data_IF_834775942829
#
_entry.id   IF_834775942829
#
_cell.length_a   1.000
_cell.length_b   1.000
_cell.length_c   1.000
_cell.angle_alpha   90.00
_cell.angle_beta   90.00
_cell.angle_gamma   90.00
#
_symmetry.space_group_name_H-M   'P 1'
#
loop_
_entity.id
_entity.type
_entity.pdbx_description
1 polymer ?
#
# COMPACT_ATOMS: atom_id res chain seq x y z
N UNK A 1 17.06 -24.90 17.18
CA UNK A 1 16.33 -23.74 16.93
C UNK A 1 14.81 -24.38 16.98
N UNK A 2 13.76 -24.08 17.91
CA UNK A 2 12.95 -25.08 17.83
C UNK A 2 11.52 -24.49 16.68
N UNK A 3 11.21 -24.98 16.44
CA UNK A 3 10.03 -23.92 15.10
C UNK A 3 8.83 -23.90 16.29
N UNK A 4 8.02 -22.73 16.66
CA UNK A 4 6.79 -23.11 17.30
C UNK A 4 6.04 -22.76 16.91
N UNK A 5 5.13 -23.70 17.04
CA UNK A 5 3.55 -24.29 15.71
C UNK A 5 3.17 -22.99 15.27
N UNK A 6 2.68 -23.10 13.71
CA UNK A 6 1.89 -22.16 12.73
C UNK A 6 0.65 -22.05 13.65
N UNK A 7 0.03 -22.37 14.83
CA UNK A 7 -1.25 -22.04 15.65
C UNK A 7 -1.48 -20.54 16.30
N UNK A 8 0.23 -19.82 16.51
CA UNK A 8 -0.15 -18.88 17.44
C UNK A 8 0.54 -17.65 16.62
N UNK A 9 0.51 -17.10 15.05
CA UNK A 9 0.82 -16.19 14.46
C UNK A 9 -0.38 -15.41 14.08
N UNK A 10 -1.52 -16.09 13.83
CA UNK A 10 -2.87 -15.95 13.51
C UNK A 10 -3.92 -15.98 14.63
N UNK A 11 -4.00 -14.40 15.23
CA UNK A 11 -4.90 -14.31 16.45
C UNK A 11 -4.55 -14.13 17.65
N UNK A 12 -3.57 -13.17 18.07
CA UNK A 12 -4.24 -12.47 19.60
C UNK A 12 -5.15 -11.46 19.59
N UNK A 13 -6.79 -12.36 19.75
CA UNK A 13 -7.52 -11.30 19.85
C UNK A 13 -8.00 -11.49 21.17
N UNK A 14 -6.94 -10.48 21.70
CA UNK A 14 -7.59 -10.02 23.04
C UNK A 14 -6.92 -9.03 23.86
N UNK A 15 -7.04 -7.71 23.01
CA UNK A 15 -6.51 -6.96 23.88
C UNK A 15 -7.93 -5.33 23.64
N UNK A 16 -8.50 -5.13 24.04
CA UNK A 16 -9.84 -3.98 24.38
C UNK A 16 -9.10 -2.25 24.47
N UNK A 17 -8.06 -1.89 24.28
CA UNK A 17 -7.13 -0.99 24.58
C UNK A 17 -6.06 -0.21 23.92
N UNK A 18 -5.82 -1.39 23.07
CA UNK A 18 -4.32 -0.76 21.66
C UNK A 18 -5.06 -0.38 20.61
N UNK A 19 -4.84 0.95 20.74
CA UNK A 19 -5.00 2.15 19.41
C UNK A 19 -4.06 1.60 18.29
N UNK A 20 -4.34 1.59 17.56
CA UNK A 20 -3.67 1.58 15.87
C UNK A 20 -2.77 2.73 16.33
N UNK A 21 -1.70 2.67 15.79
CA UNK A 21 -0.89 3.75 15.66
C UNK A 21 -0.29 4.25 14.07
N UNK A 22 -0.46 3.02 13.39
CA UNK A 22 -0.69 3.63 11.88
C UNK A 22 -1.25 2.96 11.01
N UNK A 23 -2.01 3.44 9.14
CA UNK A 23 -2.71 3.19 8.23
C UNK A 23 -1.48 2.76 7.35
N UNK A 24 -1.18 1.79 6.79
CA UNK A 24 -0.73 1.17 5.77
C UNK A 24 -1.51 0.82 4.90
N UNK A 25 -0.73 0.79 3.14
CA UNK A 25 -1.73 0.71 1.71
C UNK A 25 -0.50 -0.01 1.27
N UNK A 26 -0.42 -1.03 1.38
CA UNK A 26 1.15 -2.35 0.48
C UNK A 26 0.29 -2.81 -0.79
N UNK A 27 1.11 -2.59 -1.67
CA UNK A 27 0.39 -2.97 -3.14
C UNK A 27 1.42 -4.00 -3.55
N UNK A 28 1.52 -4.81 -4.35
CA UNK A 28 1.95 -6.09 -4.61
C UNK A 28 3.07 -5.49 -5.84
N UNK A 29 4.64 -5.59 -5.84
CA UNK A 29 5.81 -5.15 -6.74
C UNK A 29 5.05 -5.80 -8.01
N UNK A 30 4.33 -6.61 -8.77
CA UNK A 30 3.66 -6.86 -9.94
C UNK A 30 2.98 -5.39 -10.68
N UNK A 31 2.03 -4.59 -9.86
CA UNK A 31 1.19 -4.18 -10.10
C UNK A 31 1.85 -2.50 -10.04
N UNK A 32 2.93 -2.44 -9.96
CA UNK A 32 3.89 -0.90 -9.98
C UNK A 32 3.52 -0.26 -11.29
N UNK A 33 3.63 -0.90 -12.08
CA UNK A 33 3.40 0.36 -13.63
C UNK A 33 1.51 0.68 -13.91
N UNK A 34 1.25 -0.72 -13.14
CA UNK A 34 -0.70 0.06 -13.06
C UNK A 34 -0.57 0.96 -12.37
N UNK A 35 -0.08 1.23 -11.31
CA UNK A 35 -0.11 2.35 -10.38
C UNK A 35 0.28 3.74 -10.79
N UNK A 36 1.98 3.49 -11.75
CA UNK A 36 1.63 4.79 -12.43
C UNK A 36 1.01 5.26 -13.39
N UNK A 37 0.64 4.22 -14.25
CA UNK A 37 -0.24 4.80 -15.49
C UNK A 37 -1.72 5.71 -14.26
N UNK A 38 -1.98 5.18 -13.27
CA UNK A 38 -2.85 5.78 -12.45
C UNK A 38 -2.64 7.34 -12.10
N UNK A 39 -1.65 7.34 -11.66
CA UNK A 39 -0.66 8.21 -11.27
C UNK A 39 -0.68 9.76 -12.10
N UNK A 40 -0.19 8.86 -13.38
CA UNK A 40 0.45 9.73 -14.48
C UNK A 40 -1.20 10.70 -14.99
N UNK A 41 -2.07 9.21 -15.16
CA UNK A 41 -3.64 9.60 -15.54
C UNK A 41 -4.07 11.17 -14.52
N UNK A 42 -4.06 10.97 -13.34
CA UNK A 42 -4.83 11.71 -12.32
C UNK A 42 -3.69 13.14 -12.63
N UNK A 43 -2.38 12.82 -12.48
CA UNK A 43 -1.80 14.09 -12.68
C UNK A 43 -2.41 15.21 -13.89
N UNK A 44 -2.10 14.67 -15.02
CA UNK A 44 -2.50 15.29 -16.16
C UNK A 44 -4.09 15.58 -16.34
N UNK A 45 -5.06 15.15 -15.08
CA UNK A 45 -6.41 15.52 -15.13
C UNK A 45 -6.51 16.36 -14.09
N UNK A 46 -5.37 16.72 -13.43
CA UNK A 46 -5.27 17.46 -12.35
C UNK A 46 -4.34 19.04 -12.91
N UNK A 47 -4.29 18.88 -14.43
CA UNK A 47 -3.60 20.10 -15.37
C UNK A 47 -1.88 19.84 -14.90
N UNK A 48 -1.13 18.52 -14.67
CA UNK A 48 0.46 18.37 -14.97
C UNK A 48 0.79 18.00 -15.57
N UNK A 49 1.52 18.89 -16.29
CA UNK A 49 2.46 18.52 -17.57
C UNK A 49 3.87 17.27 -17.46
N UNK A 50 3.61 15.84 -17.68
CA UNK A 50 4.11 15.01 -17.16
C UNK A 50 5.56 15.28 -18.44
N UNK A 51 7.00 15.03 -17.90
CA UNK A 51 8.13 15.13 -18.78
C UNK A 51 8.57 13.33 -18.56
N UNK A 52 9.07 13.65 -19.70
CA UNK A 52 9.26 11.92 -20.27
C UNK A 52 9.95 10.75 -19.08
N UNK A 53 10.52 11.35 -18.76
CA UNK A 53 11.07 10.70 -17.52
C UNK A 53 10.79 10.73 -15.98
N UNK A 54 10.06 11.56 -15.97
CA UNK A 54 9.33 11.79 -14.44
C UNK A 54 8.39 9.88 -14.44
N UNK A 55 8.86 9.61 -12.98
CA UNK A 55 8.24 8.50 -12.21
C UNK A 55 7.74 8.76 -11.13
N UNK A 56 6.17 8.80 -11.15
CA UNK A 56 5.68 9.71 -10.04
C UNK A 56 5.66 8.77 -8.74
N UNK A 57 6.00 7.53 -9.02
CA UNK A 57 6.43 6.62 -7.58
C UNK A 57 7.60 7.03 -6.92
N UNK A 58 8.67 7.23 -8.20
CA UNK A 58 9.97 8.03 -7.77
C UNK A 58 9.82 8.98 -6.64
N UNK A 59 8.75 9.78 -7.07
CA UNK A 59 9.00 11.07 -6.43
C UNK A 59 8.12 10.76 -4.98
N UNK A 60 7.40 9.68 -4.84
CA UNK A 60 7.22 10.04 -3.33
C UNK A 60 6.17 11.23 -2.96
N UNK A 61 5.56 11.88 -4.10
CA UNK A 61 4.56 12.82 -3.67
C UNK A 61 3.27 12.57 -3.51
N UNK A 62 3.07 11.13 -3.76
CA UNK A 62 1.94 11.00 -4.05
C UNK A 62 0.91 10.00 -2.45
N UNK A 63 0.12 10.79 -2.05
CA UNK A 63 -0.75 9.72 -1.14
C UNK A 63 -2.38 8.90 -1.73
N UNK A 64 -2.46 7.74 -1.91
CA UNK A 64 -2.99 7.01 -2.88
C UNK A 64 -4.55 7.18 -1.79
N UNK A 65 -5.47 8.36 -1.02
CA UNK A 65 -6.46 8.46 -0.67
C UNK A 65 -7.83 7.15 -0.91
N UNK A 66 -8.49 7.52 -0.33
CA UNK A 66 -9.85 6.37 -0.57
C UNK A 66 -10.69 6.44 -2.08
N UNK A 67 -10.64 8.02 -2.68
CA UNK A 67 -11.17 8.02 -4.29
C UNK A 67 -10.01 6.95 -4.89
N UNK A 68 -8.85 7.65 -4.99
CA UNK A 68 -8.10 7.14 -5.60
C UNK A 68 -8.10 5.85 -5.51
N UNK A 69 -8.09 4.99 -4.46
CA UNK A 69 -7.70 3.44 -4.34
C UNK A 69 -9.57 2.56 -4.96
N UNK A 70 -10.23 3.47 -5.16
CA UNK A 70 -11.16 3.20 -5.24
C UNK A 70 -11.24 3.29 -6.79
N UNK A 71 -10.51 4.09 -7.68
CA UNK A 71 -10.35 4.02 -8.95
C UNK A 71 -9.16 3.69 -9.35
N UNK A 72 -8.07 2.75 -8.46
CA UNK A 72 -7.23 1.92 -9.08
C UNK A 72 -7.68 0.48 -8.80
N UNK A 73 -8.72 -0.61 -7.93
CA UNK A 73 -9.03 -1.37 -7.96
C UNK A 73 -10.48 -1.12 -9.06
N UNK A 74 -11.20 -0.33 -9.60
CA UNK A 74 -12.10 -0.44 -10.86
C UNK A 74 -11.54 -0.45 -11.65
N UNK A 75 -10.58 0.75 -12.22
CA UNK A 75 -9.89 0.72 -13.54
C UNK A 75 -8.95 -0.17 -13.76
N UNK A 76 -8.06 -0.73 -12.94
CA UNK A 76 -6.72 -1.68 -12.81
C UNK A 76 -6.86 -3.14 -12.42
N UNK A 77 -7.58 -3.51 -11.67
CA UNK A 77 -7.75 -4.65 -10.65
C UNK A 77 -7.03 -4.84 -9.87
N UNK A 78 -6.43 -3.62 -9.70
CA UNK A 78 -5.18 -3.54 -8.26
C UNK A 78 -5.62 -3.69 -6.82
N UNK A 79 -5.56 -4.57 -5.93
CA UNK A 79 -5.82 -4.75 -4.98
C UNK A 79 -4.47 -4.28 -3.84
N UNK A 80 -4.82 -3.82 -3.02
CA UNK A 80 -4.11 -2.88 -1.74
C UNK A 80 -4.18 -4.30 -0.52
N UNK A 81 -3.02 -4.30 0.37
CA UNK A 81 -3.37 -4.90 1.70
C UNK A 81 -3.74 -3.74 2.56
N UNK A 82 -4.82 -3.10 3.07
CA UNK A 82 -4.78 -2.13 4.37
C UNK A 82 -4.22 -2.81 5.73
N UNK A 83 -3.17 -2.40 6.12
CA UNK A 83 -2.80 -2.73 7.43
C UNK A 83 -3.31 -1.73 8.72
N UNK A 84 -3.95 -1.76 9.66
CA UNK A 84 -3.92 -1.13 10.96
C UNK A 84 -2.51 -1.98 11.68
N UNK A 85 -1.18 -1.15 11.70
CA UNK A 85 -0.15 -1.27 12.60
C UNK A 85 -0.58 -0.78 14.17
N UNK A 86 -0.19 -1.82 15.28
CA UNK A 86 -0.69 -1.59 16.43
C UNK A 86 0.62 -2.01 17.04
N UNK A 87 1.45 -0.58 18.01
CA UNK A 87 2.46 -1.08 19.56
C UNK A 87 2.98 -2.30 19.11
N UNK A 88 4.26 -2.48 19.04
CA UNK A 88 4.84 -3.87 19.40
C UNK A 88 4.80 -4.80 17.74
N UNK A 89 4.10 -4.18 16.87
CA UNK A 89 3.91 -5.22 15.58
C UNK A 89 5.31 -4.72 14.48
N UNK A 90 5.97 -5.57 14.14
CA UNK A 90 6.68 -5.72 13.10
C UNK A 90 6.26 -5.84 11.55
N UNK A 91 5.74 -5.00 10.46
CA UNK A 91 5.47 -5.06 9.40
C UNK A 91 6.49 -5.79 8.24
N UNK A 92 6.15 -6.75 7.66
CA UNK A 92 7.55 -7.29 6.28
C UNK A 92 6.97 -6.54 4.98
N UNK A 93 7.85 -5.53 4.57
CA UNK A 93 7.47 -5.16 3.24
C UNK A 93 8.67 -6.28 2.53
N UNK A 94 8.23 -6.69 1.39
CA UNK A 94 8.91 -7.41 0.36
C UNK A 94 9.86 -6.59 -0.98
N UNK A 95 10.56 -6.87 -1.47
CA UNK A 95 11.14 -5.76 -2.25
C UNK A 95 10.97 -5.96 -3.46
N UNK A 96 10.57 -4.59 -4.20
CA UNK A 96 10.87 -4.85 -5.03
C UNK A 96 11.97 -5.17 -6.10
N UNK A 97 12.02 -5.99 -6.89
CA UNK A 97 13.56 -6.45 -7.57
C UNK A 97 12.66 -6.81 -9.20
#
# INVERSE_FOLDING_TARGET
>A
MKALPLGEYTQRTDEKHELPGALWHIYAARDADKIRDLLDKVAIEKGARLEPDHDLIHDQSWYLDGTLRDRLYKEYGVEGYPIAQRLGNAIFIPAYI
#
